data_IF_567740003332
#
_entry.id   IF_567740003332
#
_cell.length_a   1.000
_cell.length_b   1.000
_cell.length_c   1.000
_cell.angle_alpha   90.00
_cell.angle_beta   90.00
_cell.angle_gamma   90.00
#
_symmetry.space_group_name_H-M   'P 1'
#
loop_
_entity.id
_entity.type
_entity.pdbx_description
1 polymer ?
#
# COMPACT_ATOMS: atom_id res chain seq x y z
N UNK A 1 -7.44 -35.62 -37.16
CA UNK A 1 -6.21 -35.96 -36.20
C UNK A 1 -5.04 -35.52 -36.53
N UNK A 2 -4.46 -34.45 -35.07
CA UNK A 2 -3.59 -33.44 -35.07
C UNK A 2 -3.94 -31.95 -35.42
N UNK A 3 -3.55 -31.19 -34.65
CA UNK A 3 -3.15 -31.22 -33.44
C UNK A 3 -3.40 -30.14 -32.63
N UNK A 4 -4.76 -29.95 -31.64
CA UNK A 4 -5.47 -28.30 -30.87
C UNK A 4 -4.69 -28.31 -29.11
N UNK A 5 -3.69 -29.12 -29.08
CA UNK A 5 -2.94 -29.01 -27.91
C UNK A 5 -2.17 -28.06 -27.54
N UNK A 6 -2.23 -27.17 -28.09
CA UNK A 6 -1.64 -25.63 -27.42
C UNK A 6 -2.58 -24.60 -27.35
N UNK A 7 -3.37 -24.66 -26.81
CA UNK A 7 -4.73 -24.05 -25.96
C UNK A 7 -3.93 -23.58 -25.22
N UNK A 8 -2.70 -22.66 -25.20
CA UNK A 8 -2.35 -22.04 -23.50
C UNK A 8 -3.96 -22.07 -22.86
N UNK A 9 -3.78 -22.33 -21.21
CA UNK A 9 -4.36 -21.98 -20.33
C UNK A 9 -4.92 -20.89 -20.02
N UNK A 10 -6.47 -20.67 -20.55
CA UNK A 10 -7.04 -19.82 -20.57
C UNK A 10 -6.60 -18.43 -19.88
N UNK A 11 -5.71 -17.64 -20.03
CA UNK A 11 -4.93 -16.51 -19.79
C UNK A 11 -5.70 -16.10 -18.27
N UNK A 12 -5.64 -16.64 -17.65
CA UNK A 12 -6.12 -15.68 -16.32
C UNK A 12 -6.80 -14.33 -16.70
N UNK A 13 -7.99 -14.66 -17.03
CA UNK A 13 -8.66 -13.68 -17.81
C UNK A 13 -8.81 -12.22 -17.01
N UNK A 14 -8.33 -11.27 -16.66
CA UNK A 14 -8.02 -10.29 -16.05
C UNK A 14 -9.03 -9.16 -16.12
N UNK A 15 -10.05 -9.50 -16.42
CA UNK A 15 -11.46 -8.71 -16.45
C UNK A 15 -12.15 -8.16 -15.32
N UNK A 16 -12.09 -6.93 -15.39
CA UNK A 16 -12.30 -5.71 -13.95
C UNK A 16 -12.04 -4.52 -14.33
N UNK A 17 -12.47 -3.86 -13.80
CA UNK A 17 -12.47 -2.20 -14.31
C UNK A 17 -10.37 -1.52 -13.42
N UNK A 18 -9.61 -2.47 -12.86
CA UNK A 18 -8.25 -2.30 -12.27
C UNK A 18 -8.00 -3.80 -12.53
N UNK A 19 -7.21 -3.81 -13.34
CA UNK A 19 -6.34 -5.45 -13.74
C UNK A 19 -5.36 -5.49 -12.75
N UNK A 20 -5.64 -6.56 -12.24
CA UNK A 20 -5.05 -7.33 -10.86
C UNK A 20 -3.34 -6.88 -10.90
N UNK A 21 -2.81 -7.11 -11.67
CA UNK A 21 -1.47 -7.37 -12.09
C UNK A 21 -1.10 -5.88 -11.76
N UNK A 22 -1.56 -4.74 -12.73
CA UNK A 22 -1.17 -3.43 -12.21
C UNK A 22 -1.79 -2.87 -10.92
N UNK A 23 -2.75 -3.71 -9.82
CA UNK A 23 -2.54 -3.17 -8.99
C UNK A 23 -2.09 -3.66 -7.85
N UNK A 24 -1.22 -4.91 -8.10
CA UNK A 24 -0.54 -5.54 -6.91
C UNK A 24 0.85 -4.88 -7.16
N UNK A 25 1.29 -4.38 -8.44
CA UNK A 25 2.54 -4.31 -8.83
C UNK A 25 2.36 -2.37 -8.24
N UNK A 26 1.64 -1.57 -8.80
CA UNK A 26 1.37 -0.46 -8.12
C UNK A 26 1.33 0.09 -6.67
N UNK A 27 0.57 -0.73 -6.26
CA UNK A 27 0.21 -1.00 -4.68
C UNK A 27 1.35 -1.60 -4.38
N UNK A 28 2.44 -3.14 -4.93
CA UNK A 28 3.50 -3.26 -4.40
C UNK A 28 4.92 -2.34 -4.06
N UNK A 29 4.95 -1.65 -5.09
CA UNK A 29 5.82 -0.48 -5.28
C UNK A 29 5.37 0.37 -4.13
N UNK A 30 4.36 0.95 -3.92
CA UNK A 30 4.01 2.08 -3.17
C UNK A 30 4.64 1.77 -1.51
N UNK A 31 4.06 0.86 -1.37
CA UNK A 31 3.92 -0.13 -0.25
C UNK A 31 4.94 -0.23 0.59
N UNK A 32 6.16 -0.69 -0.55
CA UNK A 32 7.47 -0.49 -0.63
C UNK A 32 8.21 0.73 -0.63
N UNK A 33 7.83 1.85 -1.20
CA UNK A 33 8.83 3.26 -0.90
C UNK A 33 8.06 3.85 0.31
N UNK A 34 6.67 3.41 0.88
CA UNK A 34 5.89 4.07 2.11
C UNK A 34 7.42 4.02 3.17
N UNK A 35 7.95 2.86 3.51
CA UNK A 35 8.72 2.23 4.62
C UNK A 35 10.12 3.22 4.35
N UNK A 36 10.94 3.35 3.25
CA UNK A 36 11.75 3.85 2.63
C UNK A 36 11.35 5.89 3.17
N UNK A 37 10.38 6.35 3.33
CA UNK A 37 10.05 7.53 3.46
C UNK A 37 10.29 8.12 4.78
N UNK A 38 9.24 7.12 5.57
CA UNK A 38 8.80 6.69 6.73
C UNK A 38 10.84 6.66 7.68
N UNK A 39 11.17 5.60 7.25
CA UNK A 39 13.08 5.76 7.72
C UNK A 39 13.94 7.20 7.55
N UNK A 40 13.21 7.81 6.16
CA UNK A 40 13.77 9.05 6.21
C UNK A 40 13.41 10.10 7.20
N UNK A 41 12.16 10.33 7.08
CA UNK A 41 11.16 10.81 8.57
C UNK A 41 12.19 10.92 9.84
N UNK A 42 11.76 9.54 9.95
CA UNK A 42 12.68 9.18 11.41
C UNK A 42 14.04 9.80 11.45
N UNK A 43 14.89 9.73 10.34
CA UNK A 43 16.24 10.12 10.39
C UNK A 43 16.10 11.96 10.70
N UNK A 44 15.39 12.45 9.67
CA UNK A 44 15.50 14.11 9.86
C UNK A 44 14.85 14.22 11.07
N UNK A 45 13.88 13.55 12.06
CA UNK A 45 13.40 13.76 13.12
C UNK A 45 14.72 13.54 14.43
N UNK A 46 15.34 12.14 14.17
CA UNK A 46 16.35 12.21 15.36
C UNK A 46 17.86 13.31 15.15
N UNK A 47 17.87 13.99 13.98
CA UNK A 47 18.76 15.12 14.15
C UNK A 47 18.19 16.48 14.51
N UNK A 48 17.22 17.28 14.50
CA UNK A 48 16.47 17.77 15.11
C UNK A 48 16.32 17.29 16.91
N UNK A 49 16.62 16.62 17.14
CA UNK A 49 16.71 16.44 18.75
C UNK A 49 15.57 15.55 19.84
N UNK A 50 14.39 14.81 18.39
CA UNK A 50 13.41 14.13 18.80
C UNK A 50 14.19 12.71 19.12
N UNK A 51 13.79 12.65 20.24
CA UNK A 51 13.96 11.42 21.33
C UNK A 51 13.59 9.92 20.67
N UNK A 52 13.67 9.69 19.11
CA UNK A 52 13.34 8.11 18.73
C UNK A 52 14.64 7.07 19.07
N UNK A 53 13.45 5.54 19.30
CA UNK A 53 14.62 4.84 19.44
C UNK A 53 15.47 4.28 18.08
N UNK A 54 16.57 4.38 18.50
CA UNK A 54 17.52 4.62 17.24
C UNK A 54 18.32 3.53 16.86
N UNK A 55 16.79 2.52 16.22
CA UNK A 55 17.75 0.66 16.11
C UNK A 55 17.10 0.36 14.51
N UNK A 56 17.33 1.20 13.80
CA UNK A 56 16.71 0.91 12.32
C UNK A 56 17.22 1.90 11.43
N UNK A 57 18.54 2.08 11.18
CA UNK A 57 19.16 3.64 10.30
C UNK A 57 20.06 2.53 9.54
N UNK A 58 19.49 2.50 7.96
CA UNK A 58 21.11 2.00 7.24
C UNK A 58 21.76 3.04 6.96
N UNK A 59 23.29 2.40 6.87
CA UNK A 59 24.70 3.17 6.81
C UNK A 59 24.56 4.05 5.84
N UNK A 60 23.87 3.96 4.72
CA UNK A 60 23.91 5.25 3.62
C UNK A 60 23.13 6.55 3.89
N UNK A 61 22.03 6.44 5.02
CA UNK A 61 21.74 8.27 5.79
C UNK A 61 22.10 8.24 7.00
N UNK A 62 23.26 8.04 6.95
CA UNK A 62 23.93 8.60 8.28
C UNK A 62 24.73 9.93 7.52
N UNK A 63 24.64 10.47 6.35
CA UNK A 63 25.80 11.52 6.06
C UNK A 63 24.49 12.72 4.99
N UNK A 64 23.47 12.66 5.89
CA UNK A 64 22.71 13.94 5.96
C UNK A 64 22.98 14.52 6.61
N UNK A 65 23.20 16.19 6.03
CA UNK A 65 23.43 17.46 6.86
C UNK A 65 22.31 17.91 7.92
N UNK A 66 22.17 18.04 8.93
CA UNK A 66 21.09 18.57 9.69
C UNK A 66 20.33 19.43 9.45
N UNK A 67 21.77 20.53 8.32
CA UNK A 67 20.25 22.04 7.96
C UNK A 67 19.67 21.55 6.84
N UNK A 68 19.51 20.13 6.15
CA UNK A 68 18.76 19.66 5.32
C UNK A 68 17.29 18.48 5.87
N UNK A 69 17.53 18.30 7.12
CA UNK A 69 16.54 17.73 7.83
C UNK A 69 15.24 17.71 7.60
N UNK A 70 14.96 19.41 7.98
CA UNK A 70 13.97 20.27 7.88
C UNK A 70 13.20 20.33 6.67
N UNK A 71 14.02 20.39 5.61
CA UNK A 71 13.29 20.66 4.14
C UNK A 71 12.74 19.54 3.64
N UNK A 72 13.73 18.25 4.05
CA UNK A 72 13.65 16.87 3.34
C UNK A 72 12.31 16.20 4.12
N UNK A 73 12.01 16.34 5.30
CA UNK A 73 11.08 15.89 6.56
C UNK A 73 9.71 16.53 5.84
N UNK A 74 9.81 17.86 5.15
CA UNK A 74 8.81 18.58 4.53
C UNK A 74 8.18 17.95 3.35
N UNK A 75 9.24 17.82 2.25
CA UNK A 75 8.79 16.81 1.20
C UNK A 75 8.83 15.62 1.24
N UNK A 76 9.49 14.84 1.80
CA UNK A 76 8.92 13.46 2.52
C UNK A 76 7.18 13.46 2.47
N UNK A 77 7.06 14.25 3.76
CA UNK A 77 5.91 14.21 4.29
C UNK A 77 4.87 14.76 3.34
N UNK A 78 4.95 15.39 2.42
CA UNK A 78 4.05 15.63 1.13
C UNK A 78 4.01 14.31 0.22
N UNK A 79 4.86 13.86 -0.02
CA UNK A 79 5.25 13.05 -0.72
C UNK A 79 4.01 11.24 -0.02
N UNK A 80 4.56 11.09 1.12
CA UNK A 80 4.09 10.37 1.87
C UNK A 80 2.00 10.88 2.17
N UNK A 81 1.74 11.70 1.79
CA UNK A 81 0.09 12.00 1.95
C UNK A 81 -0.19 12.11 0.45
N UNK A 82 0.55 12.27 -0.83
CA UNK A 82 0.02 12.40 -1.92
C UNK A 82 0.26 10.70 -2.15
N UNK A 83 1.00 10.11 -2.02
CA UNK A 83 1.26 8.47 -2.08
C UNK A 83 -0.04 7.66 -1.37
N UNK A 84 -0.49 8.21 -0.12
CA UNK A 84 -1.48 7.44 0.57
C UNK A 84 -2.69 8.06 -0.24
N UNK A 85 -2.87 9.14 -0.17
CA UNK A 85 -4.31 9.30 -1.36
C UNK A 85 -4.60 8.82 -2.55
N UNK A 86 -3.24 8.19 -3.69
CA UNK A 86 -3.22 7.30 -4.41
C UNK A 86 -3.19 6.08 -4.19
N UNK A 87 -2.95 5.53 -2.84
CA UNK A 87 -3.17 3.94 -2.51
C UNK A 87 -4.90 3.86 -2.16
N UNK A 88 -5.40 4.79 -1.23
CA UNK A 88 -6.69 4.82 -1.13
C UNK A 88 -7.11 4.64 -2.21
N UNK A 89 -7.62 5.55 -3.40
CA UNK A 89 -8.28 5.82 -4.47
C UNK A 89 -8.56 4.35 -5.19
N UNK A 90 -7.14 3.65 -5.09
CA UNK A 90 -7.11 2.16 -5.56
C UNK A 90 -7.44 1.12 -4.82
N UNK A 91 -7.65 1.29 -3.73
CA UNK A 91 -8.20 0.16 -2.77
C UNK A 91 -9.61 0.57 -2.76
N UNK A 92 -10.06 1.97 -2.49
CA UNK A 92 -12.04 1.75 -2.88
C UNK A 92 -12.57 1.27 -4.16
N UNK A 93 -11.75 2.06 -5.20
CA UNK A 93 -12.14 0.96 -6.65
C UNK A 93 -11.81 -0.14 -7.00
N UNK A 94 -11.06 -0.85 -5.89
CA UNK A 94 -11.26 -2.34 -6.07
C UNK A 94 -12.09 -3.24 -4.97
N UNK A 95 -12.63 -2.40 -3.81
CA UNK A 95 -13.77 -2.67 -3.23
C UNK A 95 -14.70 -2.38 -4.06
N UNK A 96 -14.79 -1.35 -4.89
CA UNK A 96 -15.92 -1.12 -5.65
C UNK A 96 -16.51 -2.40 -6.57
N UNK A 97 -15.35 -2.25 -7.25
CA UNK A 97 -15.01 -3.65 -8.41
C UNK A 97 -15.68 -5.08 -7.41
N UNK A 98 -15.42 -5.31 -6.45
CA UNK A 98 -15.87 -6.52 -5.68
C UNK A 98 -17.33 -6.28 -4.91
N UNK A 99 -17.93 -5.15 -5.46
CA UNK A 99 -19.66 -4.64 -5.19
C UNK A 99 -19.08 -4.88 -3.71
N UNK A 100 -18.20 -4.37 -3.00
CA UNK A 100 -18.37 -3.96 -1.57
C UNK A 100 -18.00 -2.40 -1.31
N UNK A 101 -18.36 -1.97 -0.29
CA UNK A 101 -18.19 -0.36 0.03
C UNK A 101 -16.74 -0.46 0.37
N UNK A 102 -16.44 0.75 -0.18
CA UNK A 102 -15.13 1.87 -0.02
C UNK A 102 -14.89 2.27 1.13
N UNK A 103 -15.86 2.04 2.26
CA UNK A 103 -15.96 2.61 3.67
C UNK A 103 -14.97 1.55 4.63
N UNK A 104 -14.61 0.52 3.90
CA UNK A 104 -13.80 -0.51 4.76
C UNK A 104 -12.56 -0.09 4.68
N UNK A 105 -12.37 0.57 3.56
CA UNK A 105 -10.18 1.48 3.79
C UNK A 105 -10.38 1.89 5.18
N UNK A 106 -11.61 2.60 5.70
CA UNK A 106 -11.28 3.61 7.20
C UNK A 106 -11.19 2.53 8.13
N UNK A 107 -12.04 1.41 8.26
CA UNK A 107 -11.58 0.86 9.02
C UNK A 107 -10.38 0.00 9.04
N UNK A 108 -9.64 -0.37 7.55
CA UNK A 108 -7.72 -0.88 7.73
C UNK A 108 -7.61 0.10 8.76
N UNK A 109 -7.37 1.65 8.00
CA UNK A 109 -7.20 2.44 8.76
C UNK A 109 -7.09 2.75 10.13
N UNK A 110 -7.83 2.31 10.79
CA UNK A 110 -8.26 2.50 12.03
C UNK A 110 -7.99 1.29 12.60
N UNK A 111 -7.60 0.11 12.21
CA UNK A 111 -7.10 -0.90 13.16
C UNK A 111 -5.60 -0.64 13.64
N UNK A 112 -4.42 -0.03 13.51
CA UNK A 112 -3.56 -0.07 13.93
C UNK A 112 -3.80 0.77 14.81
N UNK A 113 -4.72 1.85 15.20
CA UNK A 113 -4.86 2.69 15.98
C UNK A 113 -5.86 1.96 17.10
N UNK A 114 -6.00 0.61 16.92
CA UNK A 114 -6.66 0.18 17.96
C UNK A 114 -5.57 0.11 19.61
N UNK A 115 -5.70 0.24 20.55
CA UNK A 115 -4.82 -0.18 21.75
C UNK A 115 -5.18 -1.62 22.13
N UNK A 116 -4.30 -2.63 21.03
CA UNK A 116 -4.31 -4.07 21.66
C UNK A 116 -2.95 -4.40 22.82
N UNK A 117 -3.85 -4.29 24.30
CA UNK A 117 -2.78 -5.20 25.02
C UNK A 117 -1.70 -6.04 23.86
N UNK A 118 -0.15 -5.91 24.56
CA UNK A 118 0.38 -7.31 24.07
C UNK A 118 0.57 -7.76 22.63
N UNK A 119 -0.14 -7.32 21.94
CA UNK A 119 0.54 -7.23 20.45
C UNK A 119 1.08 -6.52 19.74
N UNK A 120 2.15 -7.17 20.02
CA UNK A 120 3.72 -6.21 19.27
C UNK A 120 3.44 -5.80 18.22
N UNK A 121 4.00 -4.89 17.48
CA UNK A 121 3.51 -4.19 15.91
C UNK A 121 3.49 -4.78 14.40
N UNK A 122 2.59 -5.97 14.68
CA UNK A 122 1.96 -6.33 13.42
C UNK A 122 0.55 -5.55 12.64
N UNK A 123 0.75 -4.26 12.91
CA UNK A 123 0.15 -4.05 11.71
C UNK A 123 0.43 -4.02 10.22
N UNK A 124 1.93 -4.49 9.99
CA UNK A 124 2.52 -4.66 8.63
C UNK A 124 1.52 -6.29 8.07
N UNK A 125 1.70 -7.14 9.38
CA UNK A 125 1.24 -8.51 8.39
C UNK A 125 -0.02 -8.31 8.06
N UNK A 126 -1.22 -7.50 8.94
CA UNK A 126 -2.45 -7.44 8.56
C UNK A 126 -2.90 -6.69 7.54
N UNK A 127 -1.75 -5.74 7.16
CA UNK A 127 -2.20 -4.40 6.20
C UNK A 127 -1.48 -5.90 4.35
N UNK A 128 -0.49 -6.48 4.84
CA UNK A 128 -0.48 -7.36 3.92
C UNK A 128 -1.18 -8.23 3.10
N UNK A 129 -1.96 -8.68 4.27
CA UNK A 129 -2.78 -9.49 4.32
C UNK A 129 -3.99 -9.10 3.53
N UNK A 130 -4.80 -7.92 3.85
CA UNK A 130 -5.44 -7.04 3.47
C UNK A 130 -5.57 -7.09 1.75
N UNK A 131 -4.16 -6.11 1.28
CA UNK A 131 -3.59 -6.14 -0.19
C UNK A 131 -3.44 -7.22 -0.47
N UNK A 132 -3.15 -8.92 0.02
CA UNK A 132 -2.81 -9.75 -1.12
C UNK A 132 -4.34 -10.64 -1.24
N UNK A 133 -5.22 -10.29 -0.37
CA UNK A 133 -6.96 -10.26 -0.45
C UNK A 133 -7.34 -9.42 -1.63
N UNK A 134 -7.24 -7.94 -1.72
CA UNK A 134 -7.59 -6.79 -3.03
C UNK A 134 -7.06 -7.55 -4.06
N UNK A 135 -5.77 -8.01 -4.33
CA UNK A 135 -5.12 -8.33 -5.89
C UNK A 135 -5.27 -10.13 -5.73
N UNK A 136 -6.05 -10.96 -5.01
CA UNK A 136 -6.35 -12.03 -5.50
C UNK A 136 -8.06 -12.33 -5.58
N UNK A 137 -8.49 -11.33 -4.92
CA UNK A 137 -10.25 -11.82 -4.94
C UNK A 137 -10.43 -10.77 -6.51
N UNK A 138 -11.10 -12.09 -7.57
CA UNK A 138 -11.94 -11.73 -8.29
C UNK A 138 -12.77 -10.60 -8.05
N UNK A 139 -12.89 -9.64 -8.83
CA UNK A 139 -13.61 -8.07 -9.45
C UNK A 139 -15.28 -9.24 -9.80
N UNK A 140 -16.37 -8.22 -9.48
CA UNK A 140 -17.97 -8.76 -9.92
C UNK A 140 -17.87 -9.18 -11.27
N UNK A 141 -18.22 -10.11 -11.82
CA UNK A 141 -18.49 -9.93 -13.40
C UNK A 141 -19.79 -9.18 -13.89
N UNK A 142 -20.05 -8.36 -14.79
CA UNK A 142 -20.79 -6.95 -15.33
C UNK A 142 -21.26 -5.97 -14.06
N UNK A 143 -22.66 -5.90 -14.69
CA UNK A 143 -22.85 -4.16 -13.84
C UNK A 143 -22.93 -4.72 -12.25
N UNK A 144 -22.14 -3.77 -11.45
CA UNK A 144 -22.47 -3.90 -10.06
C UNK A 144 -22.95 -2.43 -9.43
N UNK A 145 -23.43 -2.53 -8.03
CA UNK A 145 -24.08 -1.34 -7.40
C UNK A 145 -23.08 0.21 -7.30
N UNK A 146 -22.08 0.18 -8.01
CA UNK A 146 -21.21 1.47 -8.35
C UNK A 146 -21.05 1.62 -9.64
N UNK A 147 -21.55 1.16 -10.84
CA UNK A 147 -21.66 1.66 -11.77
C UNK A 147 -22.16 0.27 -13.41
N UNK A 148 -21.88 0.79 -14.19
CA UNK A 148 -22.74 -0.95 -15.24
C UNK A 148 -21.40 -0.92 -15.96
N UNK A 149 -20.18 -0.41 -16.00
CA UNK A 149 -19.29 -0.73 -16.38
C UNK A 149 -17.94 -1.79 -16.15
#
# INVERSE_FOLDING_TARGET
>A
MSDASHAWPAAIDFEGRVARLPFAVIALGIGAVMPLMIDLAVLCARDLGAALPSRVIPALLQWVPASLALPLLIVDGIALVALAVILLSFEVRRLHDMNVTGWLVLARLAFPALPLPDVDPFPSIAFLIWWLLLATIPGTAGPNAYGPE
#
